data_IF_298614804108
#
_entry.id   IF_298614804108
#
_cell.length_a   1.000
_cell.length_b   1.000
_cell.length_c   1.000
_cell.angle_alpha   90.00
_cell.angle_beta   90.00
_cell.angle_gamma   90.00
#
_symmetry.space_group_name_H-M   'P 1'
#
loop_
_entity.id
_entity.type
_entity.pdbx_description
1 polymer ?
#
# COMPACT_ATOMS: atom_id res chain seq x y z
N UNK A 1 27.92 -9.89 -5.03
CA UNK A 1 27.46 -8.94 -4.68
C UNK A 1 25.92 -8.20 -5.37
N UNK A 2 25.02 -7.91 -4.06
CA UNK A 2 23.92 -7.39 -4.91
C UNK A 2 24.44 -6.02 -5.32
N UNK A 3 23.62 -5.63 -6.62
CA UNK A 3 23.90 -3.95 -7.34
C UNK A 3 22.82 -3.11 -6.58
N UNK A 4 23.30 -2.19 -6.01
CA UNK A 4 22.66 -1.30 -5.12
C UNK A 4 21.48 -0.56 -6.70
N UNK A 5 20.37 -0.71 -6.04
CA UNK A 5 19.63 -0.15 -6.95
C UNK A 5 17.81 0.69 -6.02
N UNK A 6 17.93 1.71 -6.82
CA UNK A 6 17.16 2.86 -6.28
C UNK A 6 15.76 2.06 -6.23
N UNK A 7 14.81 2.94 -5.06
CA UNK A 7 13.48 2.20 -5.08
C UNK A 7 12.91 2.40 -6.25
N UNK A 8 12.75 3.98 -6.98
CA UNK A 8 12.13 4.11 -8.06
C UNK A 8 12.28 2.95 -9.61
N UNK A 9 13.10 2.67 -9.60
CA UNK A 9 13.74 1.75 -10.15
C UNK A 9 13.11 0.07 -10.17
N UNK A 10 13.24 -0.14 -8.91
CA UNK A 10 12.27 -1.27 -8.47
C UNK A 10 11.11 -1.27 -8.54
N UNK A 11 10.36 -0.09 -8.44
CA UNK A 11 8.97 0.43 -8.92
C UNK A 11 8.68 -0.08 -9.95
N UNK A 12 9.62 0.61 -11.19
CA UNK A 12 9.05 0.36 -12.43
C UNK A 12 9.12 -0.67 -13.13
N UNK A 13 10.24 -1.50 -12.69
CA UNK A 13 10.68 -2.70 -13.15
C UNK A 13 9.12 -4.02 -12.33
N UNK A 14 8.77 -3.76 -11.25
CA UNK A 14 7.17 -4.38 -10.66
C UNK A 14 6.00 -3.80 -11.38
N UNK A 15 6.32 -2.95 -11.38
CA UNK A 15 4.98 -1.93 -12.66
C UNK A 15 5.05 -2.77 -13.87
N UNK A 16 5.95 -3.30 -14.46
CA UNK A 16 6.16 -4.11 -15.65
C UNK A 16 5.19 -4.91 -15.49
N UNK A 17 5.87 -5.68 -14.28
CA UNK A 17 5.62 -7.00 -14.40
C UNK A 17 4.39 -7.66 -14.30
N UNK A 18 3.71 -6.55 -13.35
CA UNK A 18 1.76 -6.14 -12.80
C UNK A 18 1.37 -7.25 -14.01
N UNK A 19 0.25 -8.03 -13.92
CA UNK A 19 -0.96 -8.63 -14.86
C UNK A 19 -2.13 -8.60 -14.37
N UNK A 20 -2.44 -8.04 -13.51
CA UNK A 20 -3.79 -7.81 -12.86
C UNK A 20 -4.58 -7.00 -13.77
N UNK A 21 -5.80 -7.53 -13.98
CA UNK A 21 -6.99 -7.10 -14.28
C UNK A 21 -7.73 -6.73 -13.24
N UNK A 22 -8.48 -5.73 -13.02
CA UNK A 22 -9.55 -5.77 -11.87
C UNK A 22 -10.58 -5.84 -12.48
N UNK A 23 -10.69 -6.01 -13.79
CA UNK A 23 -12.27 -6.38 -14.86
C UNK A 23 -12.37 -7.57 -14.11
N UNK A 24 -11.36 -8.66 -14.73
CA UNK A 24 -11.55 -10.01 -14.65
C UNK A 24 -10.85 -10.81 -13.24
N UNK A 25 -10.47 -9.65 -12.32
CA UNK A 25 -10.17 -9.67 -10.60
C UNK A 25 -8.89 -10.99 -10.91
N UNK A 26 -8.64 -10.90 -11.70
CA UNK A 26 -6.71 -11.77 -11.91
C UNK A 26 -5.68 -11.18 -12.59
N UNK A 27 -4.80 -12.36 -11.97
CA UNK A 27 -3.64 -12.19 -12.69
C UNK A 27 -2.64 -11.74 -11.50
N UNK A 28 -1.11 -10.90 -11.71
CA UNK A 28 -0.47 -10.59 -10.66
C UNK A 28 -0.58 -9.78 -10.17
N UNK A 29 -0.17 -9.49 -8.58
CA UNK A 29 -0.69 -7.61 -7.96
C UNK A 29 1.63 -8.05 -7.65
N UNK A 30 1.66 -6.47 -6.97
CA UNK A 30 2.49 -6.50 -6.18
C UNK A 30 2.11 -6.51 -4.69
N UNK A 31 2.36 -7.22 -3.80
CA UNK A 31 2.48 -7.59 -2.69
C UNK A 31 3.43 -6.95 -1.33
N UNK A 32 3.29 -7.09 -0.48
CA UNK A 32 4.17 -6.43 1.24
C UNK A 32 4.17 -7.67 1.84
N UNK A 33 5.11 -8.14 2.75
CA UNK A 33 5.07 -9.43 3.09
C UNK A 33 5.99 -9.17 4.74
N UNK A 34 4.96 -9.35 5.13
CA UNK A 34 5.47 -8.91 6.84
C UNK A 34 5.60 -10.29 7.42
N UNK A 35 6.24 -10.33 8.57
CA UNK A 35 6.80 -12.08 9.23
C UNK A 35 6.67 -11.13 10.65
N UNK A 36 5.23 -12.39 11.53
CA UNK A 36 5.22 -12.04 12.88
C UNK A 36 5.97 -13.37 13.54
N UNK A 37 5.82 -13.79 15.05
CA UNK A 37 5.98 -14.88 15.78
C UNK A 37 4.19 -15.56 15.43
N UNK A 38 4.73 -17.08 15.09
CA UNK A 38 3.50 -17.53 15.40
C UNK A 38 2.67 -17.41 16.68
N UNK A 39 2.86 -17.30 17.58
CA UNK A 39 2.73 -17.28 19.07
C UNK A 39 1.72 -15.79 18.61
N UNK A 40 2.06 -14.31 18.17
CA UNK A 40 0.95 -13.31 17.94
C UNK A 40 0.44 -13.43 16.59
N UNK A 41 -0.02 -14.49 15.57
CA UNK A 41 -0.12 -14.65 14.70
C UNK A 41 -1.94 -14.40 14.64
N UNK A 42 -2.81 -14.80 15.82
CA UNK A 42 -3.96 -14.81 15.96
C UNK A 42 -4.52 -13.11 16.21
N UNK A 43 -3.38 -12.62 16.90
CA UNK A 43 -3.65 -11.39 17.24
C UNK A 43 -3.41 -10.36 16.33
N UNK A 44 -2.32 -10.56 15.43
CA UNK A 44 -2.01 -9.69 14.50
C UNK A 44 -2.96 -9.87 13.32
N UNK A 45 -3.45 -10.90 12.82
CA UNK A 45 -4.53 -11.07 12.15
C UNK A 45 -5.91 -10.49 12.45
N UNK A 46 -6.26 -10.34 13.99
CA UNK A 46 -7.25 -9.77 14.42
C UNK A 46 -6.90 -8.45 14.20
N UNK A 47 -6.21 -7.62 14.50
CA UNK A 47 -5.70 -5.92 14.13
C UNK A 47 -5.51 -5.89 12.90
N UNK A 48 -5.18 -7.23 11.61
CA UNK A 48 -4.95 -6.59 10.32
C UNK A 48 -6.77 -6.19 10.16
N UNK A 49 -7.98 -7.05 10.54
CA UNK A 49 -9.13 -7.38 10.40
C UNK A 49 -9.56 -6.22 10.24
N UNK A 50 -9.00 -5.53 11.32
CA UNK A 50 -9.55 -3.95 12.36
C UNK A 50 -9.15 -2.67 11.01
N UNK A 51 -7.66 -3.11 10.96
CA UNK A 51 -6.79 -2.06 9.81
C UNK A 51 -8.16 -1.79 8.71
N UNK A 52 -8.54 -3.35 8.53
CA UNK A 52 -8.93 -3.39 6.64
C UNK A 52 -10.67 -3.17 6.81
N UNK A 53 -11.00 -3.42 7.71
CA UNK A 53 -12.45 -2.97 8.12
C UNK A 53 -12.80 -0.88 8.31
N UNK A 54 -11.55 -0.40 8.71
CA UNK A 54 -11.54 0.75 9.05
C UNK A 54 -10.79 1.63 7.78
N UNK A 55 -11.19 1.22 6.72
CA UNK A 55 -10.35 1.15 5.39
C UNK A 55 -8.98 1.53 4.82
N UNK A 56 -7.77 1.03 6.40
CA UNK A 56 -6.74 1.41 6.63
C UNK A 56 -5.92 0.41 5.36
N UNK A 57 -6.56 -0.10 4.27
CA UNK A 57 -5.59 -1.12 3.90
C UNK A 57 -5.62 -0.81 2.23
N UNK A 58 -4.62 -1.05 1.53
CA UNK A 58 -5.12 -1.35 -0.18
C UNK A 58 -6.08 -2.34 -0.75
N UNK A 59 -6.17 -3.43 -0.44
CA UNK A 59 -7.29 -4.39 -0.53
C UNK A 59 -7.27 -5.32 0.82
N UNK A 60 -8.23 -5.99 0.75
CA UNK A 60 -8.77 -7.17 1.75
C UNK A 60 -8.72 -7.97 1.72
N UNK A 61 -7.52 -8.75 0.64
CA UNK A 61 -6.80 -9.90 0.55
C UNK A 61 -6.00 -9.99 0.80
N UNK A 62 -5.66 -11.05 1.46
CA UNK A 62 -4.13 -11.62 2.74
C UNK A 62 -3.82 -12.95 1.94
N UNK A 63 -2.48 -13.65 1.86
CA UNK A 63 -2.15 -14.76 2.22
C UNK A 63 -1.41 -14.76 2.90
N UNK A 64 -1.33 -16.14 3.65
CA UNK A 64 -0.66 -16.86 4.72
C UNK A 64 0.44 -17.90 4.60
N UNK A 65 1.61 -17.13 4.87
CA UNK A 65 2.80 -18.03 4.48
C UNK A 65 3.43 -19.14 5.67
N UNK A 66 3.10 -20.49 6.02
CA UNK A 66 3.24 -21.00 6.92
C UNK A 66 4.91 -21.68 6.91
N UNK A 67 5.25 -21.69 8.16
CA UNK A 67 6.43 -22.18 8.80
C UNK A 67 7.36 -23.44 7.37
N UNK A 68 8.02 -22.97 6.72
CA UNK A 68 8.62 -24.15 5.79
C UNK A 68 8.09 -23.72 4.21
N UNK A 69 7.27 -22.79 4.36
CA UNK A 69 6.54 -22.44 2.87
C UNK A 69 7.37 -21.65 2.18
N UNK A 70 7.61 -21.21 0.75
CA UNK A 70 8.58 -20.35 0.29
C UNK A 70 7.60 -19.46 -0.37
N UNK A 71 7.73 -18.07 -0.50
CA UNK A 71 7.32 -17.11 -0.97
C UNK A 71 8.66 -16.51 -2.29
N UNK A 72 8.64 -16.58 -3.12
CA UNK A 72 9.38 -16.65 -4.43
C UNK A 72 10.86 -17.42 -3.73
N UNK A 73 11.96 -16.36 -3.22
CA UNK A 73 13.05 -16.91 -2.66
C UNK A 73 13.75 -17.32 -0.80
N UNK A 74 12.32 -16.69 -0.38
CA UNK A 74 12.44 -16.47 1.51
C UNK A 74 11.56 -18.15 1.44
N UNK A 75 12.33 -18.39 2.33
CA UNK A 75 11.41 -19.35 3.29
C UNK A 75 11.15 -19.11 4.65
N UNK A 76 9.85 -18.83 5.15
CA UNK A 76 9.50 -18.78 6.50
C UNK A 76 9.82 -19.50 7.20
N UNK A 77 10.66 -19.03 8.27
CA UNK A 77 11.55 -20.05 9.25
C UNK A 77 10.37 -20.49 10.40
N UNK A 78 11.16 -21.66 11.48
CA UNK A 78 10.26 -22.61 12.04
C UNK A 78 9.71 -21.42 13.09
N UNK A 79 8.38 -21.22 13.49
CA UNK A 79 7.86 -20.71 14.87
C UNK A 79 7.74 -18.98 14.42
N UNK A 80 7.86 -18.66 12.76
CA UNK A 80 7.32 -17.54 12.26
C UNK A 80 6.10 -18.13 11.18
N UNK A 81 5.46 -16.87 10.59
CA UNK A 81 4.11 -17.22 10.01
C UNK A 81 4.49 -15.62 9.25
N UNK A 82 4.28 -15.96 7.59
CA UNK A 82 4.19 -14.82 6.53
C UNK A 82 2.81 -13.91 6.35
N UNK A 83 2.80 -13.29 6.48
CA UNK A 83 1.57 -12.32 6.18
C UNK A 83 2.00 -11.44 4.76
N UNK A 84 1.03 -12.07 3.78
CA UNK A 84 1.52 -11.38 2.32
C UNK A 84 0.11 -10.51 2.17
N UNK A 85 0.56 -9.05 1.85
CA UNK A 85 -0.92 -7.70 1.81
C UNK A 85 -0.45 -7.28 0.49
N UNK A 86 -1.57 -6.49 -0.42
CA UNK A 86 -1.76 -5.56 -1.33
C UNK A 86 -0.83 -4.43 -1.33
N UNK A 87 0.22 -4.48 -2.00
CA UNK A 87 0.68 -2.98 -2.13
C UNK A 87 0.41 -2.02 -3.17
N UNK A 88 0.11 -0.83 -2.96
CA UNK A 88 -0.48 0.43 -3.47
C UNK A 88 -0.22 0.39 -5.12
N UNK A 89 1.26 0.18 -5.36
CA UNK A 89 2.12 0.49 -6.18
C UNK A 89 1.17 -0.58 -7.19
N UNK A 90 0.60 -1.66 -7.58
CA UNK A 90 -0.60 -2.39 -8.10
C UNK A 90 -1.30 -1.40 -8.82
N UNK A 91 -1.86 -0.20 -7.91
CA UNK A 91 -2.64 0.72 -8.77
C UNK A 91 -2.04 1.46 -10.11
N UNK A 92 -0.73 1.66 -9.98
CA UNK A 92 0.40 2.33 -10.20
C UNK A 92 0.09 1.56 -11.71
N UNK A 93 0.59 0.11 -11.94
CA UNK A 93 0.60 -0.95 -12.29
C UNK A 93 -0.82 -0.99 -13.49
N UNK A 94 -1.37 -0.82 -12.80
CA UNK A 94 -2.97 -0.77 -13.90
C UNK A 94 -2.98 0.35 -14.17
N UNK A 95 -2.93 1.68 -13.62
CA UNK A 95 -2.70 3.02 -14.78
C UNK A 95 -1.95 2.49 -15.83
N UNK A 96 -1.23 1.97 -15.45
CA UNK A 96 0.31 2.59 -16.78
C UNK A 96 -0.03 1.38 -18.02
N UNK A 97 -0.72 0.02 -17.43
CA UNK A 97 -1.44 -0.57 -18.50
C UNK A 97 -2.56 -0.15 -19.24
N UNK A 98 -3.39 0.61 -18.73
CA UNK A 98 -4.20 1.90 -19.16
C UNK A 98 -3.40 2.80 -20.17
N UNK A 99 -1.94 2.64 -20.48
CA UNK A 99 -1.47 3.48 -21.42
C UNK A 99 -1.48 4.70 -20.41
N UNK A 100 -1.52 4.90 -18.99
CA UNK A 100 -1.46 6.48 -18.29
C UNK A 100 0.00 5.99 -17.52
N UNK A 101 0.46 7.66 -17.98
CA UNK A 101 1.89 7.50 -17.45
C UNK A 101 1.63 7.87 -15.71
N UNK A 102 1.45 7.08 -15.59
CA UNK A 102 1.60 7.55 -13.69
C UNK A 102 2.93 7.42 -12.73
N UNK A 103 3.64 8.66 -12.03
CA UNK A 103 4.59 8.44 -11.73
C UNK A 103 4.42 8.40 -9.93
N UNK A 104 4.79 7.46 -9.41
CA UNK A 104 5.27 7.87 -7.33
C UNK A 104 6.06 8.72 -7.51
N UNK A 105 5.52 9.87 -6.57
CA UNK A 105 6.52 10.65 -6.41
C UNK A 105 7.27 10.71 -4.73
N UNK A 106 6.00 10.16 -3.86
CA UNK A 106 6.55 9.79 -2.27
C UNK A 106 5.67 9.25 -1.66
N UNK A 107 6.29 9.00 -0.43
CA UNK A 107 5.53 8.53 0.55
C UNK A 107 5.23 9.06 1.55
N UNK A 108 4.59 9.20 3.05
CA UNK A 108 4.19 10.52 3.61
C UNK A 108 3.43 9.91 4.61
N UNK A 109 3.46 10.87 5.73
CA UNK A 109 2.15 10.72 6.69
C UNK A 109 1.19 11.72 6.91
N UNK A 110 -0.10 11.40 6.44
CA UNK A 110 -1.57 12.42 6.42
C UNK A 110 -2.05 12.26 7.63
N UNK A 111 -2.50 13.50 7.99
CA UNK A 111 -3.68 13.69 9.12
C UNK A 111 -4.41 13.77 8.93
N UNK A 112 -5.20 13.03 9.51
CA UNK A 112 -6.85 12.72 9.15
C UNK A 112 -7.34 13.31 10.47
N UNK A 113 -8.77 14.21 10.65
CA UNK A 113 -9.41 14.20 11.54
C UNK A 113 -11.40 14.56 10.62
N UNK A 114 -11.52 13.86 11.82
CA UNK A 114 -13.00 13.43 11.85
C UNK A 114 -13.32 12.93 10.25
N UNK A 115 -12.74 11.78 10.14
CA UNK A 115 -12.66 10.83 8.74
C UNK A 115 -12.06 11.69 7.39
N UNK A 116 -11.93 13.01 7.55
CA UNK A 116 -11.26 14.07 6.80
C UNK A 116 -9.86 13.88 6.73
N UNK A 117 -9.09 13.47 5.33
CA UNK A 117 -7.67 13.86 4.96
C UNK A 117 -7.57 15.45 4.73
N UNK A 118 -6.81 15.91 5.97
CA UNK A 118 -6.27 17.43 5.55
C UNK A 118 -4.95 17.75 5.24
N UNK A 119 -3.76 16.99 5.15
CA UNK A 119 -2.64 17.26 4.80
C UNK A 119 -1.50 16.57 5.11
N UNK A 120 -0.63 16.28 4.28
CA UNK A 120 0.66 15.78 4.39
C UNK A 120 1.07 16.35 5.32
N UNK A 121 1.75 15.80 6.69
CA UNK A 121 2.59 16.52 7.70
C UNK A 121 4.32 16.07 7.25
N UNK A 122 4.20 14.88 7.01
CA UNK A 122 5.81 14.09 6.17
C UNK A 122 5.64 13.93 5.27
N UNK A 123 6.91 13.90 4.50
CA UNK A 123 6.99 13.14 3.17
C UNK A 123 8.76 12.96 3.13
N UNK A 124 8.98 11.91 2.17
CA UNK A 124 10.15 11.27 1.89
C UNK A 124 9.78 10.67 0.19
N UNK A 125 10.48 11.26 -0.63
CA UNK A 125 10.07 11.19 -1.84
C UNK A 125 10.59 9.95 -2.18
N UNK A 126 10.31 9.38 -3.50
CA UNK A 126 10.69 7.76 -3.97
C UNK A 126 12.16 8.34 -4.93
N UNK A 127 12.26 9.44 -5.29
CA UNK A 127 13.52 9.89 -6.15
C UNK A 127 14.88 9.63 -5.33
N UNK A 128 15.49 8.92 -5.65
CA UNK A 128 17.66 8.86 -5.30
C UNK A 128 17.07 8.31 -4.19
N UNK A 129 16.36 7.53 -3.16
CA UNK A 129 16.59 6.11 -2.04
C UNK A 129 16.04 4.79 -2.67
N UNK A 130 17.09 4.57 -1.53
CA UNK A 130 17.13 2.22 -1.70
C UNK A 130 16.03 1.99 -1.00
N UNK A 131 15.73 2.28 -0.34
CA UNK A 131 14.87 2.40 1.20
C UNK A 131 13.22 3.02 0.93
N UNK A 132 12.16 1.85 0.97
CA UNK A 132 10.72 2.52 0.76
C UNK A 132 10.13 3.60 1.90
N UNK A 133 10.32 4.91 1.01
CA UNK A 133 9.27 6.31 1.80
C UNK A 133 8.68 6.05 3.29
N UNK A 134 7.86 4.78 3.03
CA UNK A 134 6.94 4.37 4.27
C UNK A 134 7.42 3.80 5.55
N UNK A 135 8.10 2.45 4.84
CA UNK A 135 8.97 2.06 6.15
C UNK A 135 10.10 2.74 7.02
N UNK A 136 10.63 4.01 6.30
CA UNK A 136 11.56 4.79 6.72
C UNK A 136 10.12 5.43 7.92
N UNK A 137 9.39 6.19 7.83
CA UNK A 137 8.30 6.93 8.41
C UNK A 137 7.95 6.01 9.59
N UNK A 138 7.15 4.84 9.21
CA UNK A 138 6.49 4.07 9.72
C UNK A 138 7.65 4.03 11.18
N UNK A 139 8.82 3.56 10.74
CA UNK A 139 9.41 3.39 12.07
C UNK A 139 10.29 4.67 12.74
N UNK A 140 9.83 5.53 12.80
CA UNK A 140 9.73 6.71 13.59
C UNK A 140 8.69 6.83 13.79
N UNK A 141 7.68 5.80 14.61
CA UNK A 141 6.50 6.30 15.43
C UNK A 141 5.73 7.88 15.01
N UNK A 142 5.30 7.98 13.96
CA UNK A 142 4.79 9.34 13.44
C UNK A 142 3.71 9.01 12.97
N UNK A 143 2.82 7.42 13.19
CA UNK A 143 1.43 7.51 12.84
C UNK A 143 0.88 7.30 14.36
N UNK A 144 -0.77 8.10 14.00
CA UNK A 144 -1.87 6.92 15.42
C UNK A 144 -2.48 6.43 14.99
N UNK A 145 -2.09 5.18 14.33
CA UNK A 145 -3.37 4.58 13.45
C UNK A 145 -4.30 4.07 14.25
N UNK A 146 -4.09 3.76 15.71
CA UNK A 146 -4.75 3.14 16.87
C UNK A 146 -5.55 4.41 16.79
N UNK A 147 -5.48 5.60 16.92
CA UNK A 147 -6.30 6.60 17.17
C UNK A 147 -7.35 7.05 15.89
N UNK A 148 -6.74 6.81 14.82
CA UNK A 148 -7.51 6.98 14.00
C UNK A 148 -8.90 5.90 13.74
N UNK A 149 -8.49 5.01 13.78
CA UNK A 149 -9.43 3.71 13.81
C UNK A 149 -10.41 3.46 15.31
N UNK A 150 -10.11 4.40 16.23
CA UNK A 150 -11.13 4.90 17.53
C UNK A 150 -11.66 5.87 17.36
N UNK A 151 -11.51 7.01 16.58
CA UNK A 151 -11.80 8.38 16.76
C UNK A 151 -12.49 8.98 15.41
N UNK A 152 -11.69 8.43 14.33
CA UNK A 152 -11.71 9.23 12.91
C UNK A 152 -11.03 9.66 12.64
N UNK A 153 -10.18 10.11 13.89
CA UNK A 153 -9.12 11.13 13.90
C UNK A 153 -7.69 10.70 13.86
N UNK A 154 -6.43 11.10 13.29
CA UNK A 154 -5.09 10.15 13.75
C UNK A 154 -4.00 10.67 12.43
N UNK A 155 -3.49 9.99 12.39
CA UNK A 155 -1.94 10.07 11.57
C UNK A 155 -1.74 8.95 10.83
N UNK A 156 -2.22 8.69 9.29
CA UNK A 156 -2.18 7.57 8.84
C UNK A 156 -0.52 7.96 7.64
N UNK A 157 -0.09 6.45 6.84
CA UNK A 157 0.87 6.47 6.30
C UNK A 157 -0.12 6.45 4.83
N UNK A 158 0.23 7.45 3.37
CA UNK A 158 -0.56 7.51 2.44
C UNK A 158 0.62 7.59 1.11
N UNK A 159 0.58 7.49 0.07
CA UNK A 159 1.71 7.79 -0.71
C UNK A 159 1.00 8.87 -1.62
N UNK A 160 1.53 9.13 -2.58
CA UNK A 160 1.35 10.45 -3.86
C UNK A 160 1.75 9.86 -5.13
N UNK A 161 0.73 10.02 -5.90
CA UNK A 161 1.33 9.96 -7.65
C UNK A 161 0.96 10.62 -8.05
N UNK A 162 1.54 11.52 -9.28
CA UNK A 162 0.62 12.20 -10.48
C UNK A 162 0.84 11.38 -11.58
N UNK A 163 -0.46 12.11 -12.83
CA UNK A 163 -1.05 11.41 -13.53
C UNK A 163 -1.40 12.86 -14.81
N UNK A 164 -0.58 12.75 -16.22
CA UNK A 164 -1.43 13.36 -16.90
C UNK A 164 -2.75 14.15 -16.45
N UNK A 165 -3.15 15.19 -16.90
CA UNK A 165 -4.25 15.73 -16.30
C UNK A 165 -5.09 15.46 -17.64
N UNK A 166 -5.01 15.42 -18.53
CA UNK A 166 -5.51 15.08 -19.79
C UNK A 166 -6.11 13.36 -19.96
N UNK A 167 -5.50 12.39 -18.98
CA UNK A 167 -5.67 11.22 -18.75
C UNK A 167 -7.08 10.89 -17.88
N UNK A 168 -7.57 11.92 -16.93
CA UNK A 168 -8.72 12.33 -15.71
C UNK A 168 -9.35 11.37 -16.36
N UNK A 169 -10.38 11.54 -16.94
CA UNK A 169 -11.56 10.33 -17.46
C UNK A 169 -11.20 8.66 -17.43
N UNK A 170 -10.36 8.46 -17.94
CA UNK A 170 -9.91 7.20 -17.92
C UNK A 170 -9.01 7.12 -16.44
N UNK A 171 -8.50 7.99 -15.92
CA UNK A 171 -7.91 7.77 -14.67
C UNK A 171 -9.37 7.38 -13.81
N UNK A 172 -10.28 8.18 -13.54
CA UNK A 172 -11.54 7.75 -13.28
C UNK A 172 -12.36 6.71 -13.34
N UNK A 173 -12.20 6.19 -14.24
CA UNK A 173 -12.79 4.86 -15.02
C UNK A 173 -11.80 3.62 -13.85
N UNK A 174 -10.95 3.72 -14.60
CA UNK A 174 -10.10 2.24 -13.73
C UNK A 174 -9.85 2.23 -12.39
N UNK A 175 -9.91 3.99 -11.68
CA UNK A 175 -9.83 3.61 -10.11
C UNK A 175 -11.56 2.66 -9.69
N UNK A 176 -12.28 3.32 -10.03
CA UNK A 176 -13.38 2.71 -9.95
C UNK A 176 -13.57 1.79 -10.33
N UNK A 177 -13.02 0.94 -11.52
CA UNK A 177 -12.98 -0.78 -11.26
C UNK A 177 -12.16 -1.30 -10.53
N UNK A 178 -11.01 -0.64 -10.18
CA UNK A 178 -10.53 -0.74 -8.80
C UNK A 178 -10.80 -0.81 -7.67
N UNK A 179 -11.51 -0.14 -7.34
CA UNK A 179 -12.37 0.17 -6.14
C UNK A 179 -13.48 -0.97 -6.45
N UNK A 180 -14.34 -1.30 -7.04
CA UNK A 180 -15.44 -3.04 -7.45
C UNK A 180 -14.54 -4.05 -7.52
N UNK A 181 -13.16 -3.96 -7.52
CA UNK A 181 -12.53 -5.06 -7.91
C UNK A 181 -11.50 -5.67 -5.88
N UNK A 182 -12.34 -4.31 -5.46
CA UNK A 182 -11.62 -4.51 -3.61
C UNK A 182 -10.67 -3.71 -3.62
N UNK A 183 -10.20 -2.89 -4.05
CA UNK A 183 -9.15 -2.23 -3.75
C UNK A 183 -9.28 -0.67 -3.61
N UNK A 184 -10.24 -0.13 -2.79
CA UNK A 184 -10.70 0.64 -2.27
C UNK A 184 -10.23 1.30 -1.71
N UNK A 185 -8.84 1.89 -1.65
CA UNK A 185 -7.75 3.01 -0.84
C UNK A 185 -7.68 3.78 -1.89
N UNK A 186 -8.07 4.83 -2.34
CA UNK A 186 -7.75 5.74 -2.54
C UNK A 186 -8.49 7.18 -1.75
N UNK A 187 -7.54 7.86 -1.29
CA UNK A 187 -7.88 9.22 -0.05
C UNK A 187 -8.52 9.96 -1.07
N UNK A 188 -7.55 10.57 -1.81
CA UNK A 188 -8.38 12.24 -2.43
C UNK A 188 -7.49 11.79 -3.88
N UNK A 189 -8.24 12.45 -4.81
CA UNK A 189 -7.93 12.52 -6.20
C UNK A 189 -8.15 14.03 -6.53
N UNK A 190 -7.06 14.62 -6.62
CA UNK A 190 -7.04 16.07 -7.01
C UNK A 190 -7.67 16.48 -8.01
N UNK A 191 -8.03 17.88 -8.04
CA UNK A 191 -8.05 18.12 -9.36
C UNK A 191 -7.17 18.78 -10.37
N UNK A 192 -7.18 19.09 -11.68
CA UNK A 192 -6.23 19.44 -12.64
C UNK A 192 -5.55 20.51 -12.32
N UNK A 193 -4.25 20.95 -11.91
CA UNK A 193 -3.53 21.58 -11.84
C UNK A 193 -3.94 21.96 -10.25
N UNK A 194 -4.33 21.58 -9.44
CA UNK A 194 -4.37 21.77 -8.06
C UNK A 194 -3.71 21.01 -7.44
N UNK A 195 -3.73 22.20 -5.86
CA UNK A 195 -2.83 20.86 -4.84
C UNK A 195 -3.44 19.84 -4.04
N UNK A 196 -2.62 19.29 -3.70
CA UNK A 196 -4.01 18.10 -3.14
C UNK A 196 -2.74 17.59 -1.45
N UNK A 197 -4.06 17.68 -0.66
CA UNK A 197 -3.09 17.09 0.68
C UNK A 197 -2.42 18.36 1.20
N UNK A 198 -2.04 19.48 0.71
CA UNK A 198 -1.27 20.62 0.74
C UNK A 198 0.08 20.70 -0.11
N UNK A 199 0.01 19.70 -0.67
CA UNK A 199 1.20 19.38 -1.94
C UNK A 199 1.24 19.97 -3.19
N UNK A 200 1.64 20.86 -3.52
CA UNK A 200 1.52 21.08 -5.12
C UNK A 200 1.99 19.95 -6.08
N UNK A 201 0.77 20.12 -7.01
CA UNK A 201 1.40 19.30 -8.10
C UNK A 201 1.79 19.60 -9.25
N UNK A 202 2.49 19.00 -10.07
CA UNK A 202 3.60 18.94 -11.27
C UNK A 202 2.60 19.98 -12.78
N UNK A 203 3.42 20.86 -13.02
CA UNK A 203 2.26 21.59 -14.50
C UNK A 203 1.82 20.40 -14.91
N UNK A 204 0.51 20.94 -15.82
CA UNK A 204 0.11 19.77 -16.23
C UNK A 204 -0.81 18.43 -15.68
N UNK A 205 -0.63 18.44 -14.33
CA UNK A 205 -0.87 16.68 -13.67
C UNK A 205 -2.01 17.25 -12.39
N UNK A 206 -2.58 16.15 -12.30
CA UNK A 206 -3.35 15.52 -11.46
C UNK A 206 -2.66 14.85 -10.36
N UNK A 207 -3.25 15.25 -9.11
CA UNK A 207 -2.47 14.30 -7.90
C UNK A 207 -3.10 13.00 -7.45
N UNK A 208 -3.21 11.95 -7.13
CA UNK A 208 -3.71 10.91 -6.55
C UNK A 208 -3.18 10.78 -5.45
N UNK A 209 -3.53 10.49 -4.32
CA UNK A 209 -3.11 10.21 -2.96
C UNK A 209 -3.99 9.20 -2.69
N UNK A 210 -3.17 8.03 -1.79
CA UNK A 210 -3.73 6.56 -2.32
C UNK A 210 -2.89 6.02 -0.49
N UNK A 211 -4.17 5.32 0.51
CA UNK A 211 -3.47 5.12 1.65
C UNK A 211 -2.16 3.77 1.09
N UNK A 212 -1.33 3.95 2.13
CA UNK A 212 -0.06 3.36 2.19
C UNK A 212 -0.46 1.98 2.72
N UNK A 213 -0.36 0.56 1.85
CA UNK A 213 0.22 -0.49 2.49
C UNK A 213 0.40 -1.28 3.86
N UNK A 214 1.15 -0.22 4.33
CA UNK A 214 1.60 -0.47 5.82
C UNK A 214 1.06 -0.18 7.15
N UNK A 215 0.19 0.44 6.86
CA UNK A 215 -0.92 1.09 7.92
C UNK A 215 -1.30 -0.18 8.60
N UNK A 216 -1.91 -1.69 8.56
CA UNK A 216 -2.09 -2.52 8.89
C UNK A 216 -0.51 -2.36 10.13
N UNK A 217 0.48 -2.74 9.41
CA UNK A 217 1.89 -3.16 9.84
C UNK A 217 2.01 -2.19 11.25
N UNK A 218 1.70 -0.61 10.69
CA UNK A 218 1.96 0.26 11.86
C UNK A 218 1.02 0.45 12.83
N UNK A 219 -0.45 -0.56 12.62
CA UNK A 219 -1.32 -0.69 13.89
C UNK A 219 -0.80 -1.88 14.55
N UNK A 220 -0.69 -2.82 13.97
CA UNK A 220 0.33 -3.73 15.15
C UNK A 220 1.57 -3.32 15.99
N UNK A 221 2.49 -2.63 15.16
CA UNK A 221 3.29 -1.74 15.63
C UNK A 221 2.94 -0.90 17.30
N UNK A 222 1.98 -0.24 16.95
CA UNK A 222 1.67 0.71 17.95
C UNK A 222 0.69 -0.18 18.88
N UNK A 223 0.26 -1.38 19.02
CA UNK A 223 0.13 -2.69 19.81
C UNK A 223 0.85 -3.52 20.33
N UNK A 224 2.36 -2.80 20.82
CA UNK A 224 3.74 -2.99 20.88
C UNK A 224 4.12 -4.97 20.94
N UNK A 225 3.31 -4.91 19.49
CA UNK A 225 3.90 -6.59 18.48
C UNK A 225 4.78 -6.18 17.58
N UNK A 226 5.98 -7.22 18.11
CA UNK A 226 6.76 -7.19 16.81
C UNK A 226 6.69 -7.97 15.71
N UNK A 227 6.83 -6.89 14.58
CA UNK A 227 6.45 -7.26 13.09
C UNK A 227 7.62 -6.88 11.87
N UNK A 228 8.27 -7.77 11.21
CA UNK A 228 9.34 -7.39 10.38
C UNK A 228 8.55 -7.45 9.06
N UNK A 229 8.66 -6.06 8.34
CA UNK A 229 7.97 -5.70 6.94
C UNK A 229 9.26 -5.83 6.04
N UNK A 230 8.61 -6.50 4.81
CA UNK A 230 9.22 -6.19 3.51
C UNK A 230 8.47 -6.00 2.63
N UNK A 231 8.74 -4.27 2.30
CA UNK A 231 7.93 -3.39 1.29
C UNK A 231 8.45 -4.00 -0.62
N UNK A 232 7.29 -4.41 -1.25
CA UNK A 232 7.37 -4.59 -2.56
C UNK A 232 7.89 -5.98 -3.05
N UNK A 233 8.18 -6.81 -2.12
CA UNK A 233 8.71 -8.03 -1.62
C UNK A 233 8.55 -8.60 -3.18
N UNK A 234 7.10 -8.62 -3.92
CA UNK A 234 7.17 -9.80 -4.24
C UNK A 234 5.75 -9.69 -5.27
N UNK A 235 6.18 -10.23 -6.30
CA UNK A 235 4.31 -10.64 -7.49
C UNK A 235 3.58 -11.71 -6.59
N UNK A 236 2.45 -11.89 -6.61
CA UNK A 236 1.69 -12.67 -6.34
C UNK A 236 0.33 -12.65 -7.55
N UNK A 237 -0.23 -14.02 -7.57
CA UNK A 237 -1.50 -14.12 -8.40
C UNK A 237 -2.50 -13.70 -7.04
N UNK A 238 -3.54 -12.74 -7.22
CA UNK A 238 -4.42 -12.19 -6.45
C UNK A 238 -5.44 -13.69 -6.31
N UNK A 239 -5.33 -14.57 -7.12
CA UNK A 239 -5.95 -15.48 -6.92
C UNK A 239 -5.64 -16.53 -5.81
N UNK A 240 -4.71 -16.13 -5.48
CA UNK A 240 -3.76 -17.10 -4.19
C UNK A 240 -4.09 -16.65 -2.84
N UNK A 241 -4.41 -15.18 -2.80
CA UNK A 241 -5.11 -14.65 -1.76
C UNK A 241 -6.57 -15.07 -1.26
N UNK A 242 -7.06 -14.91 -0.07
CA UNK A 242 -8.14 -15.07 0.20
C UNK A 242 -8.24 -13.36 0.81
N UNK A 243 -9.93 -13.49 1.28
CA UNK A 243 -10.28 -12.23 1.90
C UNK A 243 -10.29 -12.08 3.45
N UNK A 244 -10.05 -11.26 4.12
CA UNK A 244 -9.76 -11.56 5.31
C UNK A 244 -10.73 -11.91 5.94
N UNK A 245 -11.72 -11.72 6.12
CA UNK A 245 -13.36 -12.69 6.71
C UNK A 245 -12.92 -14.31 6.19
N UNK A 246 -12.56 -14.61 5.66
CA UNK A 246 -12.52 -16.38 5.47
C UNK A 246 -11.91 -16.95 5.97
N UNK A 247 -10.78 -16.23 7.21
CA UNK A 247 -9.66 -16.47 7.77
C UNK A 247 -10.35 -16.74 8.73
N UNK A 248 -9.91 -18.39 9.39
CA UNK A 248 -10.12 -18.24 10.94
C UNK A 248 -8.85 -17.87 11.46
#
# INVERSE_FOLDING_TARGET
MSEIMFIISRIESLMYEVTFDPLARKGKIIANLSIVNESDFKKVLDLFRQAMHSGLSVSPYIKIIRPGEKVGDMKIEKGKIGIATTCSITIDAVLLKAGIPVKPRFGGVVEIHDGTPLRFTDILTYDSTTIDPLDVLMSQELTSVTEMIRTGSGKILANMREAPMAARDRIEERLDALVEAGFACILEVGEPNSDILGIQVGRDKMGIAVIGGTNPMAFVQEQGIDIETKEMSRLLDIEEMSHIDELK
#
